data_IF_084074344025
#
_entry.id   IF_084074344025
#
_cell.length_a   1.000
_cell.length_b   1.000
_cell.length_c   1.000
_cell.angle_alpha   90.00
_cell.angle_beta   90.00
_cell.angle_gamma   90.00
#
_symmetry.space_group_name_H-M   'P 1'
#
loop_
_entity.id
_entity.type
_entity.pdbx_description
1 polymer ?
#
# COMPACT_ATOMS: atom_id res chain seq x y z
N UNK A 1 6.65 37.69 -23.71
CA UNK A 1 6.20 35.87 -24.02
C UNK A 1 8.29 35.26 -23.73
N UNK A 2 8.87 36.38 -23.43
CA UNK A 2 10.31 35.49 -22.65
C UNK A 2 9.83 34.85 -20.94
N UNK A 3 8.86 35.73 -20.26
CA UNK A 3 9.31 35.06 -18.61
C UNK A 3 8.37 33.96 -18.41
N UNK A 4 7.24 33.37 -19.46
CA UNK A 4 6.98 32.36 -19.09
C UNK A 4 7.38 31.10 -19.06
N UNK A 5 8.41 31.01 -20.17
CA UNK A 5 9.67 30.16 -20.63
C UNK A 5 10.25 29.65 -19.49
N UNK A 6 10.72 30.99 -18.41
CA UNK A 6 11.85 30.25 -17.09
C UNK A 6 10.58 29.98 -16.18
N UNK A 7 8.81 30.29 -15.84
CA UNK A 7 8.88 28.86 -14.85
C UNK A 7 8.31 27.82 -15.31
N UNK A 8 8.19 27.34 -16.59
CA UNK A 8 8.72 26.19 -16.73
C UNK A 8 9.54 25.43 -16.75
N UNK A 9 10.56 26.24 -17.21
CA UNK A 9 11.99 25.41 -16.84
C UNK A 9 12.30 25.31 -15.31
N UNK A 10 12.06 25.89 -14.46
CA UNK A 10 11.96 25.69 -13.07
C UNK A 10 11.48 24.27 -12.29
N UNK A 11 10.35 23.87 -13.10
CA UNK A 11 10.00 22.49 -12.92
C UNK A 11 10.36 21.38 -13.45
N UNK A 12 11.73 22.05 -14.50
CA UNK A 12 12.14 20.32 -14.99
C UNK A 12 14.04 20.75 -14.65
N UNK A 13 13.81 21.48 -13.74
CA UNK A 13 15.58 21.60 -12.99
C UNK A 13 15.16 21.78 -11.50
N UNK A 14 13.99 21.10 -11.14
CA UNK A 14 14.13 20.18 -9.65
C UNK A 14 13.90 18.41 -9.93
N UNK A 15 15.36 18.37 -10.33
CA UNK A 15 15.43 17.23 -10.71
C UNK A 15 15.35 16.49 -9.39
N UNK A 16 15.51 15.28 -8.40
CA UNK A 16 15.40 14.69 -7.41
C UNK A 16 14.29 14.75 -6.33
N UNK A 17 13.52 14.11 -6.56
CA UNK A 17 12.96 13.08 -5.95
C UNK A 17 13.73 11.66 -5.99
N UNK A 18 15.02 12.22 -5.23
CA UNK A 18 15.68 10.70 -5.48
C UNK A 18 15.24 8.88 -5.00
N UNK A 19 15.28 8.61 -6.40
CA UNK A 19 15.22 6.97 -6.06
C UNK A 19 15.56 6.24 -4.50
N UNK A 20 16.87 7.16 -3.81
CA UNK A 20 17.63 6.12 -3.12
C UNK A 20 16.62 6.89 -1.66
N UNK A 21 15.86 7.76 -1.62
CA UNK A 21 15.04 8.26 -0.52
C UNK A 21 13.98 7.21 -0.43
N UNK A 22 13.78 6.72 -1.54
CA UNK A 22 12.31 5.57 -1.68
C UNK A 22 12.98 4.40 -1.24
N UNK A 23 14.49 4.02 -1.06
CA UNK A 23 14.76 2.45 -1.18
C UNK A 23 15.18 1.88 -0.11
N UNK A 24 15.40 2.47 1.07
CA UNK A 24 16.05 2.64 2.55
C UNK A 24 14.76 2.34 3.56
N UNK A 25 14.93 4.03 3.35
CA UNK A 25 13.42 4.48 4.12
C UNK A 25 11.99 4.56 3.42
N UNK A 26 11.54 4.97 2.54
CA UNK A 26 10.68 4.94 1.62
C UNK A 26 10.17 3.52 2.35
N UNK A 27 10.59 2.31 1.67
CA UNK A 27 10.17 1.39 1.69
C UNK A 27 9.03 1.16 2.99
N UNK A 28 9.26 1.07 3.88
CA UNK A 28 8.29 0.85 5.38
C UNK A 28 7.95 1.93 5.62
N UNK A 29 7.78 2.92 5.44
CA UNK A 29 6.83 4.16 5.43
C UNK A 29 5.92 4.04 4.41
N UNK A 30 6.14 3.51 3.28
CA UNK A 30 5.16 2.84 1.89
C UNK A 30 4.44 1.85 2.08
N UNK A 31 5.38 0.81 3.07
CA UNK A 31 4.21 -0.81 3.66
C UNK A 31 3.35 -0.37 4.38
N UNK A 32 3.29 0.82 5.32
CA UNK A 32 2.36 1.24 6.34
C UNK A 32 1.57 1.89 5.37
N UNK A 33 1.37 2.34 3.92
CA UNK A 33 0.35 2.63 3.32
C UNK A 33 -0.76 1.44 3.14
N UNK A 34 -0.95 0.86 3.42
CA UNK A 34 -1.29 -0.53 2.93
C UNK A 34 -2.14 -0.74 4.46
N UNK A 35 -3.61 -0.85 4.32
CA UNK A 35 -4.25 -1.26 6.00
C UNK A 35 -5.24 -1.64 5.61
N UNK A 36 -5.96 -2.98 6.53
CA UNK A 36 -7.32 -3.03 6.39
C UNK A 36 -8.57 -2.13 7.19
N UNK A 37 -9.44 -1.88 6.65
CA UNK A 37 -10.03 -1.31 7.78
C UNK A 37 -11.77 -2.27 7.69
N UNK A 38 -12.34 -2.18 9.24
CA UNK A 38 -13.54 -2.53 8.75
C UNK A 38 -14.73 -2.21 8.49
N UNK A 39 -15.73 -2.45 7.68
CA UNK A 39 -16.45 -2.23 6.61
C UNK A 39 -17.37 -1.31 7.03
N UNK A 40 -17.88 -1.46 8.72
CA UNK A 40 -18.99 -0.76 9.78
C UNK A 40 -18.24 0.41 10.48
N UNK A 41 -17.01 0.01 11.16
CA UNK A 41 -16.16 0.64 12.18
C UNK A 41 -15.16 1.98 11.53
N UNK A 42 -14.49 1.61 10.15
CA UNK A 42 -13.75 2.51 9.76
C UNK A 42 -12.44 2.31 10.70
N UNK A 43 -12.32 1.03 11.47
CA UNK A 43 -11.08 1.16 12.58
C UNK A 43 -10.23 -0.09 11.67
N UNK A 44 -8.64 0.24 11.79
CA UNK A 44 -8.45 -0.27 11.16
C UNK A 44 -7.89 -1.70 11.63
N UNK A 45 -7.55 -2.51 11.43
CA UNK A 45 -7.57 -3.89 11.77
C UNK A 45 -6.97 -4.33 13.09
N UNK A 46 -6.96 -4.83 14.10
CA UNK A 46 -5.73 -4.82 14.80
C UNK A 46 -4.85 -5.94 14.77
N UNK A 47 -3.71 -5.44 15.06
CA UNK A 47 -2.76 -6.53 14.81
C UNK A 47 -2.81 -7.90 15.38
N UNK A 48 -3.20 -8.06 16.33
CA UNK A 48 -4.32 -9.68 16.73
C UNK A 48 -4.35 -10.44 15.30
N UNK A 49 -5.68 -9.27 15.09
CA UNK A 49 -5.99 -9.96 13.75
C UNK A 49 -5.20 -10.21 12.72
N UNK A 50 -4.67 -9.46 12.38
CA UNK A 50 -3.71 -9.51 11.09
C UNK A 50 -3.04 -10.83 11.44
N UNK A 51 -2.29 -10.97 12.62
CA UNK A 51 -1.64 -12.53 12.98
C UNK A 51 -2.25 -13.31 12.95
N UNK A 52 -3.58 -13.43 13.33
CA UNK A 52 -4.09 -14.70 13.55
C UNK A 52 -4.58 -14.86 12.46
N UNK A 53 -4.80 -14.36 11.15
CA UNK A 53 -5.32 -14.80 9.58
C UNK A 53 -3.42 -15.25 8.90
N UNK A 54 -2.56 -14.32 9.61
CA UNK A 54 -1.10 -14.74 8.69
C UNK A 54 -0.99 -16.55 9.12
N UNK A 55 -0.86 -16.08 10.48
CA UNK A 55 -0.47 -17.87 11.44
C UNK A 55 -1.59 -18.68 10.38
N UNK A 56 -2.95 -18.71 10.76
CA UNK A 56 -4.07 -19.47 9.68
C UNK A 56 -3.63 -19.63 8.49
N UNK A 57 -2.68 -18.62 7.69
CA UNK A 57 -2.84 -19.07 6.12
C UNK A 57 -1.15 -20.06 5.75
N UNK A 58 -0.31 -19.34 6.84
CA UNK A 58 1.09 -19.90 6.74
C UNK A 58 1.08 -21.23 7.79
N UNK A 59 0.44 -21.93 8.20
CA UNK A 59 0.30 -22.95 9.21
C UNK A 59 0.18 -24.16 8.07
N UNK A 60 1.65 -25.10 7.91
CA UNK A 60 2.25 -25.66 6.87
C UNK A 60 1.67 -25.41 5.60
N UNK A 61 2.16 -24.47 5.39
CA UNK A 61 1.58 -23.72 3.80
C UNK A 61 2.40 -22.62 3.46
N UNK A 62 3.17 -22.39 2.26
CA UNK A 62 4.09 -21.10 2.04
C UNK A 62 2.93 -20.10 1.91
N UNK A 63 3.02 -18.65 2.59
CA UNK A 63 2.06 -17.25 2.75
C UNK A 63 1.77 -17.61 1.17
N UNK A 64 0.55 -17.17 1.03
CA UNK A 64 -0.10 -16.63 0.05
C UNK A 64 -1.08 -15.36 0.56
N UNK A 65 -0.94 -14.39 -0.24
CA UNK A 65 -1.40 -13.19 -0.29
C UNK A 65 -2.76 -13.51 -0.53
N UNK A 66 -3.58 -13.96 -1.20
CA UNK A 66 -4.84 -14.14 -1.59
C UNK A 66 -5.59 -14.75 -0.68
N UNK A 67 -5.35 -15.99 0.09
CA UNK A 67 -5.65 -16.55 1.28
C UNK A 67 -5.92 -15.73 2.28
N UNK A 68 -4.57 -14.67 2.56
CA UNK A 68 -4.64 -13.81 3.94
C UNK A 68 -5.39 -12.78 3.65
N UNK A 69 -5.43 -12.16 2.67
CA UNK A 69 -6.60 -11.16 2.35
C UNK A 69 -8.15 -11.53 2.07
N UNK A 70 -8.39 -12.54 1.83
CA UNK A 70 -9.53 -13.55 2.48
C UNK A 70 -10.11 -13.66 3.18
N UNK A 71 -8.81 -14.38 4.40
CA UNK A 71 -9.28 -14.27 5.84
C UNK A 71 -9.61 -12.74 6.41
N UNK A 72 -9.07 -12.10 6.09
CA UNK A 72 -9.37 -10.60 6.35
C UNK A 72 -10.69 -10.45 5.84
N UNK A 73 -11.09 -10.30 4.94
CA UNK A 73 -12.08 -9.68 4.06
C UNK A 73 -13.44 -10.55 4.39
N UNK A 74 -13.10 -11.73 5.34
CA UNK A 74 -14.23 -12.99 5.78
C UNK A 74 -14.55 -12.50 7.35
N UNK A 75 -13.66 -11.42 7.55
CA UNK A 75 -14.12 -11.11 9.19
C UNK A 75 -14.35 -9.74 9.24
N UNK A 76 -14.99 -9.33 7.71
CA UNK A 76 -15.64 -7.81 7.91
C UNK A 76 -14.47 -6.66 7.11
N UNK A 77 -13.34 -6.83 7.08
CA UNK A 77 -12.29 -5.97 6.45
C UNK A 77 -11.86 -5.67 4.83
N UNK A 78 -11.85 -4.02 4.76
CA UNK A 78 -11.38 -4.08 3.44
C UNK A 78 -10.32 -3.44 3.38
N UNK A 79 -9.31 -4.10 2.32
CA UNK A 79 -8.30 -3.52 1.40
C UNK A 79 -8.26 -1.93 1.24
N UNK A 80 -7.63 -1.05 2.10
CA UNK A 80 -7.32 0.50 1.87
C UNK A 80 -5.31 1.10 1.73
N UNK A 81 -5.61 1.84 0.96
CA UNK A 81 -4.27 2.51 1.16
C UNK A 81 -4.48 3.96 1.64
N UNK A 82 -3.25 4.26 2.22
CA UNK A 82 -3.66 6.12 2.58
C UNK A 82 -2.87 6.82 1.54
N UNK A 83 -2.37 6.02 0.23
CA UNK A 83 -2.26 6.94 -0.45
C UNK A 83 -2.46 6.19 -1.99
N UNK A 84 -3.01 6.82 -3.23
CA UNK A 84 -3.79 6.58 -4.06
C UNK A 84 -2.72 6.01 -4.93
N UNK A 85 -1.87 6.67 -4.78
CA UNK A 85 -0.36 6.55 -5.86
C UNK A 85 0.41 5.20 -5.73
N UNK A 86 0.05 4.95 -4.30
CA UNK A 86 0.68 3.28 -3.58
C UNK A 86 0.67 2.21 -4.75
N UNK A 87 -0.45 2.04 -5.07
CA UNK A 87 -0.89 1.01 -6.00
C UNK A 87 -0.45 1.04 -7.32
N UNK A 88 -0.23 2.49 -7.62
CA UNK A 88 -0.07 2.53 -9.00
C UNK A 88 1.83 2.82 -9.40
N UNK A 89 2.52 3.41 -8.23
CA UNK A 89 4.08 3.50 -8.29
C UNK A 89 4.81 2.38 -7.64
N UNK A 90 4.22 1.79 -6.61
CA UNK A 90 5.56 1.13 -5.93
C UNK A 90 4.87 -0.42 -5.81
N UNK A 91 3.67 -0.67 -5.07
CA UNK A 91 2.98 -2.23 -4.97
C UNK A 91 2.24 -2.59 -6.05
N UNK A 92 2.32 -2.20 -7.25
CA UNK A 92 1.55 -2.48 -8.35
C UNK A 92 0.83 -4.11 -8.11
N UNK A 93 2.36 -4.98 -7.68
CA UNK A 93 1.92 -6.33 -8.17
C UNK A 93 0.82 -7.07 -6.75
N UNK A 94 1.38 -6.70 -5.27
CA UNK A 94 0.49 -6.96 -4.43
C UNK A 94 -0.74 -5.81 -4.21
N UNK A 95 -0.74 -4.92 -4.85
CA UNK A 95 -2.34 -4.26 -4.65
C UNK A 95 -3.27 -4.88 -5.95
N UNK A 96 -2.36 -5.59 -6.87
CA UNK A 96 -3.57 -6.11 -7.36
C UNK A 96 -4.04 -7.45 -7.53
N UNK A 97 -3.28 -8.26 -6.19
CA UNK A 97 -3.72 -9.42 -5.61
C UNK A 97 -4.90 -8.87 -4.41
N UNK A 98 -4.83 -7.69 -3.67
CA UNK A 98 -5.47 -7.65 -2.53
C UNK A 98 -6.70 -6.48 -3.40
N UNK A 99 -6.50 -5.78 -4.41
CA UNK A 99 -7.75 -5.06 -5.53
C UNK A 99 -9.09 -5.42 -5.05
N UNK A 100 -9.39 -6.84 -5.42
CA UNK A 100 -10.33 -7.33 -4.94
C UNK A 100 -11.09 -7.91 -3.72
N UNK A 101 -10.61 -7.25 -2.83
CA UNK A 101 -10.69 -6.95 -1.27
C UNK A 101 -10.85 -5.54 -0.98
N UNK A 102 -10.46 -4.65 -1.96
CA UNK A 102 -11.28 -2.91 -1.38
C UNK A 102 -12.48 -2.87 -1.39
#
# INVERSE_FOLDING_TARGET
MKNLIIILSLFFLSGCVDPFLLSYGGSHLIHKMAYWEHIDTKEKAPLKTENDCFDKVTNNNPFSRDNYGQCLYEQGYRFRTSNLLYCFWYMKEECKDYNKFR
#
